data_IF_609809681289
#
_entry.id   IF_609809681289
#
_cell.length_a   1.000
_cell.length_b   1.000
_cell.length_c   1.000
_cell.angle_alpha   90.00
_cell.angle_beta   90.00
_cell.angle_gamma   90.00
#
_symmetry.space_group_name_H-M   'P 1'
#
loop_
_entity.id
_entity.type
_entity.pdbx_description
1 polymer ?
#
# COMPACT_ATOMS: atom_id res chain seq x y z
N UNK A 1 17.31 -12.41 15.07
CA UNK A 1 17.07 -10.41 14.88
C UNK A 1 16.30 -10.43 13.89
N UNK A 2 14.70 -10.02 14.43
CA UNK A 2 13.67 -10.22 13.45
C UNK A 2 13.85 -8.30 12.91
N UNK A 3 14.06 -8.08 11.89
CA UNK A 3 14.70 -6.45 11.46
C UNK A 3 12.96 -6.18 11.12
N UNK A 4 12.57 -5.47 12.16
CA UNK A 4 11.28 -4.40 11.72
C UNK A 4 11.17 -3.60 10.01
N UNK A 5 11.14 -4.44 9.15
CA UNK A 5 10.74 -3.72 8.31
C UNK A 5 9.67 -3.52 8.46
N UNK A 6 9.16 -2.02 8.65
CA UNK A 6 7.75 -1.69 9.12
C UNK A 6 6.73 -2.32 8.31
N UNK A 7 5.94 -3.34 8.84
CA UNK A 7 4.95 -3.97 7.58
C UNK A 7 4.27 -2.74 7.73
N UNK A 8 3.40 -2.15 6.93
CA UNK A 8 2.50 -0.78 7.09
C UNK A 8 1.42 -1.82 7.71
N UNK A 9 0.67 -1.15 8.88
CA UNK A 9 -0.17 -1.22 9.68
C UNK A 9 -1.68 -1.70 8.95
N UNK A 10 -2.55 -2.35 9.09
CA UNK A 10 -4.10 -2.01 8.98
C UNK A 10 -4.90 -0.72 9.41
N UNK A 11 -5.44 0.28 8.82
CA UNK A 11 -5.53 1.65 9.14
C UNK A 11 -4.74 2.57 9.25
N UNK A 12 -3.25 2.07 8.87
CA UNK A 12 -2.29 3.25 8.94
C UNK A 12 -2.42 3.79 7.15
N UNK A 13 -1.79 5.57 7.32
CA UNK A 13 -1.92 6.43 6.20
C UNK A 13 -0.94 5.96 5.50
N UNK A 14 -0.55 5.90 4.51
CA UNK A 14 0.39 5.58 3.17
C UNK A 14 0.37 6.24 1.86
N UNK A 15 0.97 6.61 1.16
CA UNK A 15 1.61 7.43 -0.15
C UNK A 15 2.02 6.41 -1.01
N UNK A 16 1.22 6.11 -2.57
CA UNK A 16 1.74 5.28 -3.38
C UNK A 16 1.70 5.72 -4.50
N UNK A 17 1.97 5.43 -5.42
CA UNK A 17 2.26 6.13 -6.96
C UNK A 17 0.95 5.40 -7.79
N UNK A 18 0.78 5.97 -8.60
CA UNK A 18 -0.61 5.84 -9.71
C UNK A 18 -0.27 6.12 -10.70
N UNK A 19 0.07 5.53 -11.62
CA UNK A 19 0.31 6.07 -13.28
C UNK A 19 0.95 7.04 -12.95
N UNK A 20 2.02 7.20 -12.01
CA UNK A 20 3.08 8.60 -12.66
C UNK A 20 2.95 9.65 -11.29
N UNK A 21 1.16 10.13 -10.82
CA UNK A 21 0.79 10.90 -9.52
C UNK A 21 0.87 9.73 -8.07
N UNK A 22 1.46 10.91 -7.72
CA UNK A 22 1.59 10.63 -5.94
C UNK A 22 -0.27 10.35 -5.53
N UNK A 23 -0.59 9.74 -5.10
CA UNK A 23 -1.83 9.17 -4.07
C UNK A 23 -1.46 8.77 -2.96
N UNK A 24 -2.63 9.35 -2.14
CA UNK A 24 -2.48 9.15 -0.59
C UNK A 24 -3.77 7.73 -0.36
N UNK A 25 -3.53 7.12 0.63
CA UNK A 25 -4.69 6.05 0.94
C UNK A 25 -4.62 6.04 2.44
N UNK A 26 -5.21 4.42 2.61
CA UNK A 26 -5.09 4.24 4.22
C UNK A 26 -5.34 3.05 4.05
N UNK A 27 -4.08 1.42 4.60
CA UNK A 27 -3.79 0.26 4.25
C UNK A 27 -5.35 -0.21 5.08
N UNK A 28 -5.96 -0.92 4.07
CA UNK A 28 -6.77 -1.72 4.31
C UNK A 28 -6.58 -3.26 4.61
N UNK A 29 -5.67 -3.73 3.80
CA UNK A 29 -5.23 -5.22 4.52
C UNK A 29 -3.97 -5.30 3.69
N UNK A 30 -2.98 -6.41 4.50
CA UNK A 30 -1.71 -6.80 4.01
C UNK A 30 -1.92 -8.00 3.51
N UNK A 31 -1.44 -8.56 2.56
CA UNK A 31 -1.63 -10.08 2.06
C UNK A 31 -0.21 -10.39 1.55
N UNK A 32 0.27 -11.84 1.94
CA UNK A 32 1.58 -12.21 1.15
C UNK A 32 1.05 -13.21 0.26
N UNK A 33 2.42 -12.68 -0.50
CA UNK A 33 1.59 -13.52 -2.05
C UNK A 33 3.35 -14.79 -1.90
N UNK A 34 2.74 -15.56 -1.78
CA UNK A 34 3.92 -16.79 -2.05
C UNK A 34 4.56 -17.23 -3.08
N UNK A 35 4.06 -16.94 -4.13
CA UNK A 35 4.78 -16.81 -5.63
C UNK A 35 5.66 -15.95 -5.91
N UNK A 36 6.17 -15.01 -5.32
CA UNK A 36 6.63 -14.13 -5.56
C UNK A 36 7.86 -13.18 -4.40
N UNK A 37 7.37 -14.04 -3.22
CA UNK A 37 7.92 -13.59 -2.04
C UNK A 37 7.46 -12.46 -1.50
N UNK A 38 6.59 -11.55 -1.99
CA UNK A 38 6.31 -10.12 -1.60
C UNK A 38 5.08 -10.06 -0.82
N UNK A 39 5.33 -8.97 0.24
CA UNK A 39 4.40 -8.52 0.73
C UNK A 39 3.60 -7.52 -0.26
N UNK A 40 2.14 -7.96 -0.35
CA UNK A 40 1.02 -6.58 -1.06
C UNK A 40 0.28 -5.95 0.00
N UNK A 41 -0.02 -4.45 0.12
CA UNK A 41 -0.57 -4.25 0.80
C UNK A 41 -1.62 -3.65 0.14
N UNK A 42 -3.32 -3.37 0.27
CA UNK A 42 -4.40 -3.39 -0.40
C UNK A 42 -4.11 -2.24 0.45
N UNK A 43 -4.46 -0.44 -0.15
CA UNK A 43 -4.28 0.47 -0.10
C UNK A 43 -5.61 1.11 -0.53
N UNK A 44 -6.72 1.20 0.26
CA UNK A 44 -7.98 2.03 -0.12
C UNK A 44 -7.70 3.76 -0.24
N UNK A 45 -7.84 4.15 -1.15
CA UNK A 45 -7.81 5.27 -1.46
C UNK A 45 -8.65 6.47 -1.10
N UNK A 46 -8.52 7.69 -0.54
CA UNK A 46 -8.88 8.48 0.11
C UNK A 46 -9.95 9.16 -0.98
N UNK A 47 -9.22 9.41 -2.09
CA UNK A 47 -9.70 9.81 -3.73
C UNK A 47 -9.82 8.63 -4.62
N UNK A 48 -10.77 8.56 -5.53
CA UNK A 48 -11.19 7.96 -6.95
C UNK A 48 -9.59 8.34 -7.28
N UNK A 49 -8.72 7.08 -7.96
CA UNK A 49 -8.02 7.20 -8.65
C UNK A 49 -8.67 7.36 -10.32
N UNK A 50 -7.55 8.02 -11.37
CA UNK A 50 -8.04 8.20 -12.94
C UNK A 50 -8.66 7.29 -13.57
N UNK A 51 -8.88 5.69 -12.75
CA UNK A 51 -9.47 5.15 -13.80
C UNK A 51 -10.86 4.83 -12.85
N UNK A 52 -11.23 5.11 -11.96
CA UNK A 52 -12.08 5.16 -11.04
C UNK A 52 -12.66 4.08 -9.73
N UNK A 53 -11.10 3.73 -9.71
CA UNK A 53 -10.80 2.71 -8.45
C UNK A 53 -10.24 3.79 -7.05
N UNK A 54 -11.11 2.91 -6.23
CA UNK A 54 -10.84 3.50 -4.90
C UNK A 54 -10.09 2.63 -4.04
N UNK A 55 -9.16 1.55 -4.82
CA UNK A 55 -8.43 0.52 -3.77
C UNK A 55 -7.47 0.07 -4.76
N UNK A 56 -6.29 -0.18 -4.38
CA UNK A 56 -4.96 -0.48 -4.94
C UNK A 56 -3.95 -1.20 -3.98
N UNK A 57 -3.64 -2.38 -4.81
CA UNK A 57 -3.02 -3.57 -4.33
C UNK A 57 -1.45 -3.22 -4.64
N UNK A 58 -0.56 -2.99 -3.85
CA UNK A 58 0.87 -2.17 -3.89
C UNK A 58 1.88 -3.07 -3.03
N UNK A 59 2.79 -3.39 -3.66
CA UNK A 59 4.06 -4.18 -3.04
C UNK A 59 4.36 -2.95 -1.81
N UNK A 60 4.25 -3.70 -0.39
CA UNK A 60 4.49 -2.97 0.91
C UNK A 60 5.83 -2.05 0.64
N UNK A 61 7.18 -2.67 -0.03
CA UNK A 61 8.35 -2.08 -0.42
C UNK A 61 8.56 -1.18 -1.11
N UNK A 62 7.34 -0.19 -1.90
CA UNK A 62 6.86 0.22 -2.81
C UNK A 62 5.98 1.68 -1.93
N UNK A 63 5.47 1.31 -0.83
CA UNK A 63 5.12 2.21 -0.07
C UNK A 63 5.90 3.12 0.84
N UNK A 64 5.65 3.91 0.95
CA UNK A 64 5.49 5.43 2.09
C UNK A 64 5.01 5.53 2.81
N UNK A 65 5.78 5.98 4.10
CA UNK A 65 4.67 5.69 5.47
C UNK A 65 4.37 7.38 5.25
N UNK A 66 3.13 7.79 5.87
CA UNK A 66 2.90 9.27 6.46
C UNK A 66 2.25 9.00 7.61
N UNK A 67 3.47 10.20 8.48
CA UNK A 67 3.02 10.32 9.90
C UNK A 67 1.98 11.03 10.14
#
# INVERSE_FOLDING_TARGET
MDQPGSRPAEGQRVRTTLGGEAVQGTVDSVTYTPKKGNLIAKVALDEPGPDGQSALAVAVEDLDEID
#
